data_IF_634793278318
#
_entry.id   IF_634793278318
#
_cell.length_a   1.000
_cell.length_b   1.000
_cell.length_c   1.000
_cell.angle_alpha   90.00
_cell.angle_beta   90.00
_cell.angle_gamma   90.00
#
_symmetry.space_group_name_H-M   'P 1'
#
loop_
_entity.id
_entity.type
_entity.pdbx_description
1 polymer ?
#
# COMPACT_ATOMS: atom_id res chain seq x y z
N UNK A 1 1.72 -16.36 -9.21
CA UNK A 1 2.57 -15.67 -8.10
C UNK A 1 3.04 -16.14 -6.91
N UNK A 2 4.16 -16.24 -6.35
CA UNK A 2 4.70 -16.87 -5.00
C UNK A 2 4.82 -16.25 -3.96
N UNK A 3 5.05 -16.28 -2.84
CA UNK A 3 5.31 -15.44 -1.42
C UNK A 3 6.80 -14.56 -1.57
N UNK A 4 8.46 -15.94 -2.37
CA UNK A 4 9.35 -15.18 -2.64
C UNK A 4 9.06 -14.40 -3.73
N UNK A 5 8.50 -14.30 -4.68
CA UNK A 5 8.49 -13.33 -5.83
C UNK A 5 7.42 -12.04 -5.24
N UNK A 6 6.53 -12.19 -4.15
CA UNK A 6 6.47 -10.98 -3.92
C UNK A 6 7.15 -10.31 -2.60
N UNK A 7 8.03 -10.99 -1.89
CA UNK A 7 8.90 -10.60 -0.71
C UNK A 7 10.43 -10.16 -1.66
N UNK A 8 10.77 -10.28 -2.91
CA UNK A 8 11.80 -9.68 -3.94
C UNK A 8 11.43 -8.47 -4.40
N UNK A 9 9.66 -8.16 -4.67
CA UNK A 9 9.19 -6.76 -5.15
C UNK A 9 9.14 -6.23 -3.81
N UNK A 10 8.56 -6.68 -2.76
CA UNK A 10 8.49 -5.47 -1.78
C UNK A 10 9.75 -5.27 -0.94
N UNK A 11 11.21 -5.86 -1.16
CA UNK A 11 12.61 -5.31 -1.25
C UNK A 11 12.90 -4.42 -1.98
N UNK A 12 13.06 -4.78 -3.04
CA UNK A 12 13.48 -4.00 -4.30
C UNK A 12 12.64 -2.41 -4.13
N UNK A 13 11.67 -2.49 -3.93
CA UNK A 13 10.36 -1.22 -3.50
C UNK A 13 10.52 -0.09 -2.00
N UNK A 14 10.51 -1.02 -0.64
CA UNK A 14 10.31 -0.62 0.43
C UNK A 14 11.67 -0.54 1.38
N UNK A 15 12.59 -1.03 0.81
CA UNK A 15 13.83 -1.11 1.15
C UNK A 15 14.52 0.21 1.12
N UNK A 16 13.95 0.90 0.80
CA UNK A 16 15.02 2.58 1.05
C UNK A 16 14.20 3.37 1.83
N UNK A 17 14.71 4.30 2.54
CA UNK A 17 14.63 5.00 3.32
C UNK A 17 13.03 5.91 3.01
N UNK A 18 12.10 6.23 4.00
CA UNK A 18 10.83 6.81 4.34
C UNK A 18 11.11 8.02 3.24
N UNK A 19 10.07 8.43 2.30
CA UNK A 19 9.87 9.94 1.42
C UNK A 19 8.26 9.84 1.66
N UNK A 20 7.89 11.43 2.03
CA UNK A 20 6.16 11.47 1.71
C UNK A 20 5.74 12.00 0.38
N UNK A 21 5.51 11.03 -0.14
CA UNK A 21 5.01 11.07 -1.09
C UNK A 21 5.45 10.21 -2.81
N UNK A 22 6.59 9.49 -2.43
CA UNK A 22 7.52 8.79 -2.57
C UNK A 22 7.72 7.27 -2.52
N UNK A 23 8.14 7.03 -1.23
CA UNK A 23 8.01 5.99 -0.35
C UNK A 23 7.76 6.21 0.92
N UNK A 24 6.19 5.97 1.19
CA UNK A 24 6.20 6.50 2.27
C UNK A 24 4.77 4.75 3.17
N UNK A 25 3.88 5.41 3.92
CA UNK A 25 3.17 4.32 4.28
C UNK A 25 1.73 4.18 3.35
N UNK A 26 1.43 4.89 1.94
CA UNK A 26 0.64 4.90 1.19
C UNK A 26 1.77 4.36 -0.66
N UNK A 27 2.46 5.20 -0.76
CA UNK A 27 3.23 5.41 -2.03
C UNK A 27 3.67 3.78 -1.96
N UNK A 28 4.29 3.42 -1.12
CA UNK A 28 5.14 2.11 -1.12
C UNK A 28 4.79 0.99 -1.74
N UNK A 29 3.41 0.87 -1.04
CA UNK A 29 2.75 -0.71 -0.80
C UNK A 29 1.81 -1.11 -2.71
N UNK A 30 1.59 0.50 -2.96
CA UNK A 30 0.93 0.90 -4.10
C UNK A 30 2.00 0.84 -5.67
N UNK A 31 3.07 1.35 -5.38
CA UNK A 31 4.62 1.27 -6.24
C UNK A 31 5.19 -0.45 -6.21
N UNK A 32 5.03 -1.36 -5.02
CA UNK A 32 5.16 -2.60 -4.97
C UNK A 32 4.26 -3.83 -5.86
N UNK A 33 2.43 -2.81 -5.98
CA UNK A 33 1.30 -3.43 -6.47
C UNK A 33 1.69 -3.22 -7.63
N UNK A 34 2.03 -1.97 -8.40
CA UNK A 34 2.49 -1.31 -9.80
C UNK A 34 3.20 -2.44 -10.36
N UNK A 35 4.60 -2.76 -9.50
CA UNK A 35 5.60 -3.89 -10.34
C UNK A 35 5.36 -5.51 -10.30
N UNK A 36 4.15 -5.68 -9.47
CA UNK A 36 3.28 -6.99 -9.40
C UNK A 36 2.30 -6.92 -10.46
N UNK A 37 1.67 -6.37 -10.43
CA UNK A 37 0.43 -6.24 -11.56
C UNK A 37 0.21 -5.37 -12.26
N UNK A 38 1.65 -4.33 -12.93
CA UNK A 38 1.22 -3.46 -13.98
C UNK A 38 0.11 -2.22 -13.79
N UNK A 39 -0.37 -1.97 -12.39
CA UNK A 39 -1.48 -1.23 -12.10
C UNK A 39 -1.07 -0.24 -11.23
N UNK A 40 -1.04 0.85 -11.35
CA UNK A 40 -0.53 1.99 -10.26
C UNK A 40 -2.41 2.06 -9.21
N UNK A 41 -2.57 2.01 -8.14
CA UNK A 41 -3.84 2.33 -7.58
C UNK A 41 -3.87 3.74 -7.52
N UNK A 42 -2.56 4.73 -7.59
CA UNK A 42 -2.41 6.13 -6.95
C UNK A 42 -2.49 6.81 -8.48
N UNK A 43 -2.38 5.92 -9.45
CA UNK A 43 -2.15 7.20 -10.79
C UNK A 43 -3.09 8.43 -10.73
N UNK A 44 -4.14 8.11 -10.22
CA UNK A 44 -5.10 9.44 -10.72
C UNK A 44 -4.85 10.85 -9.43
N UNK A 45 -4.10 10.08 -8.36
CA UNK A 45 -3.82 11.04 -7.14
C UNK A 45 -2.55 11.62 -6.84
N UNK A 46 -1.88 10.58 -7.54
CA UNK A 46 -0.41 10.45 -7.28
C UNK A 46 0.49 11.72 -6.66
N UNK A 47 -0.01 12.85 -8.14
CA UNK A 47 0.72 14.13 -8.58
C UNK A 47 0.32 15.48 -7.09
N UNK A 48 -0.99 14.77 -6.41
CA UNK A 48 -1.85 15.66 -5.01
C UNK A 48 -1.40 14.75 -4.14
N UNK A 49 -0.80 13.52 -3.99
CA UNK A 49 -0.43 12.70 -2.71
C UNK A 49 1.02 13.74 -2.69
N UNK A 50 1.85 14.17 -3.43
CA UNK A 50 3.13 14.61 -3.28
C UNK A 50 3.18 15.13 -1.85
N UNK A 51 4.79 14.57 -1.06
CA UNK A 51 5.08 15.46 -0.06
C UNK A 51 4.11 15.26 0.94
N UNK A 52 4.16 15.68 2.20
CA UNK A 52 3.72 15.09 3.36
C UNK A 52 2.26 16.27 3.80
N UNK A 53 2.39 17.37 2.99
CA UNK A 53 1.33 18.33 3.11
C UNK A 53 0.53 17.74 1.66
N UNK A 54 0.36 17.24 0.93
CA UNK A 54 -0.49 16.74 -0.43
C UNK A 54 -0.98 15.68 0.39
N UNK A 55 -0.29 14.56 0.45
CA UNK A 55 -1.11 13.43 1.34
C UNK A 55 -1.92 13.99 2.15
N UNK A 56 -1.48 14.63 3.64
CA UNK A 56 -2.31 15.01 4.51
C UNK A 56 -3.98 16.31 4.05
N UNK A 57 -3.71 16.64 3.33
CA UNK A 57 -4.89 17.02 2.70
C UNK A 57 -5.79 16.15 1.80
N UNK A 58 -5.00 15.48 0.97
CA UNK A 58 -5.84 14.05 0.22
C UNK A 58 -6.55 13.11 1.46
N UNK A 59 -6.01 13.04 2.35
CA UNK A 59 -6.55 12.00 3.60
C UNK A 59 -7.43 13.20 4.41
N UNK A 60 -7.48 14.11 4.48
CA UNK A 60 -8.08 15.06 5.11
C UNK A 60 -9.56 15.22 4.30
N UNK A 61 -9.45 15.47 2.95
CA UNK A 61 -10.49 15.76 2.20
C UNK A 61 -11.03 14.66 1.39
N UNK A 62 -10.72 13.29 1.63
CA UNK A 62 -11.12 11.70 1.56
C UNK A 62 -12.12 11.32 2.77
N UNK A 63 -11.98 12.37 4.14
CA UNK A 63 -12.84 12.00 5.27
C UNK A 63 -11.72 11.16 6.33
N UNK A 64 -10.46 11.05 6.02
CA UNK A 64 -9.61 10.02 6.59
C UNK A 64 -8.53 9.05 5.71
N UNK A 65 -7.90 8.87 6.19
CA UNK A 65 -6.86 7.65 6.23
C UNK A 65 -8.01 5.93 5.15
N UNK A 66 -8.29 5.51 5.91
CA UNK A 66 -9.46 4.83 5.25
C UNK A 66 -10.02 4.98 4.02
N UNK A 67 -10.98 6.05 4.46
CA UNK A 67 -12.15 6.86 3.07
C UNK A 67 -10.94 6.85 1.62
N UNK A 68 -9.88 7.65 2.13
CA UNK A 68 -8.88 7.43 0.79
C UNK A 68 -8.22 6.26 -0.13
N UNK A 69 -7.83 5.32 1.38
CA UNK A 69 -7.59 3.92 0.68
C UNK A 69 -8.93 3.88 -0.47
N UNK A 70 -9.95 3.47 0.28
CA UNK A 70 -10.92 3.10 -0.62
C UNK A 70 -11.01 3.96 -2.12
N UNK A 71 -11.01 4.90 -1.46
CA UNK A 71 -11.52 6.25 -2.97
C UNK A 71 -10.02 5.54 -4.48
N UNK A 72 -8.84 5.63 -3.47
CA UNK A 72 -7.79 5.06 -4.69
C UNK A 72 -7.91 3.92 -5.52
N UNK A 73 -8.31 2.56 -4.51
CA UNK A 73 -8.57 1.08 -4.72
C UNK A 73 -9.82 0.69 -5.69
N UNK A 74 -11.07 1.52 -5.58
CA UNK A 74 -12.09 1.35 -5.64
C UNK A 74 -12.20 1.22 -7.42
N UNK A 75 -11.45 2.35 -8.47
CA UNK A 75 -11.50 2.25 -9.97
C UNK A 75 -11.29 1.06 -10.49
N UNK A 76 -9.99 0.54 -9.77
CA UNK A 76 -9.21 -0.71 -10.06
C UNK A 76 -10.02 -1.97 -10.28
N UNK A 77 -11.21 -1.98 -9.54
CA UNK A 77 -12.15 -3.17 -9.62
C UNK A 77 -11.29 -4.61 -8.60
N UNK A 78 -10.60 -4.12 -7.53
CA UNK A 78 -10.03 -5.48 -7.18
C UNK A 78 -11.36 -6.01 -6.23
N UNK A 79 -11.19 -7.26 -5.43
CA UNK A 79 -11.71 -8.35 -4.90
C UNK A 79 -11.56 -8.13 -3.58
N UNK A 80 -12.48 -7.68 -2.51
CA UNK A 80 -11.91 -8.16 -0.70
C UNK A 80 -11.62 -9.66 -0.62
N UNK A 81 -10.28 -9.32 -0.29
CA UNK A 81 -9.58 -10.47 0.59
C UNK A 81 -8.39 -9.99 0.74
N UNK A 82 -7.79 -11.13 1.59
CA UNK A 82 -6.30 -11.33 1.77
C UNK A 82 -5.54 -12.39 0.96
N UNK A 83 -5.22 -12.22 -0.35
CA UNK A 83 -4.57 -13.18 -1.57
C UNK A 83 -2.67 -12.85 -1.44
N UNK A 84 -1.98 -13.39 -1.63
CA UNK A 84 -0.55 -13.37 -2.41
C UNK A 84 -0.13 -11.91 -3.51
N UNK A 85 0.63 -11.02 -2.86
CA UNK A 85 0.52 -10.28 -4.12
C UNK A 85 -0.61 -8.89 -4.06
N UNK A 86 -1.99 -9.25 -2.82
CA UNK A 86 -3.08 -8.41 -2.90
C UNK A 86 -2.57 -7.06 -1.94
N UNK A 87 -3.51 -6.17 -1.68
CA UNK A 87 -2.99 -4.96 -1.15
C UNK A 87 -3.85 -5.26 0.24
N UNK A 88 -3.20 -4.69 1.20
CA UNK A 88 -3.98 -4.94 2.78
C UNK A 88 -3.77 -3.49 3.67
N UNK A 89 -4.77 -2.91 4.33
CA UNK A 89 -4.80 -1.93 5.41
C UNK A 89 -4.54 -2.02 7.05
N UNK A 90 -3.43 -1.30 7.50
CA UNK A 90 -3.68 -1.45 8.73
C UNK A 90 -4.31 -0.37 9.23
N UNK A 91 -4.82 -0.62 10.08
CA UNK A 91 -5.37 0.77 11.04
C UNK A 91 -4.31 1.03 12.19
N UNK A 92 -3.56 0.48 12.29
CA UNK A 92 -2.29 0.46 14.19
C UNK A 92 -1.57 1.76 13.88
N UNK A 93 -2.08 2.32 14.76
CA UNK A 93 -1.48 3.64 14.98
C UNK A 93 -2.35 4.65 13.94
N UNK A 94 -1.44 5.38 12.77
CA UNK A 94 -1.91 6.17 11.93
C UNK A 94 -2.67 5.45 10.67
N UNK A 95 -2.60 4.34 10.98
CA UNK A 95 -2.62 3.61 9.18
C UNK A 95 -1.34 3.66 8.62
N UNK A 96 -1.75 2.38 7.83
CA UNK A 96 -0.31 1.97 6.42
C UNK A 96 -1.27 0.90 5.51
N UNK A 97 -0.86 1.38 3.91
CA UNK A 97 -0.88 0.46 3.05
C UNK A 97 -0.04 -0.70 3.24
N UNK A 98 -0.33 -2.01 3.25
CA UNK A 98 0.54 -2.79 2.94
C UNK A 98 0.39 -3.82 1.98
N UNK A 99 1.41 -4.88 1.53
CA UNK A 99 1.65 -5.94 0.83
C UNK A 99 0.66 -7.60 1.39
N UNK A 100 0.68 -8.28 1.10
CA UNK A 100 0.24 -9.42 1.32
C UNK A 100 1.00 -10.29 0.97
N UNK A 101 1.92 -10.82 1.46
CA UNK A 101 2.96 -11.56 1.05
C UNK A 101 2.79 -12.89 0.90
N UNK A 102 1.83 -13.44 1.75
CA UNK A 102 0.59 -14.53 2.39
C UNK A 102 0.09 -14.28 3.04
N UNK A 103 -1.18 -14.97 3.15
CA UNK A 103 -2.45 -14.90 3.97
C UNK A 103 -1.48 -14.91 5.70
N UNK A 104 -2.13 -14.07 6.27
CA UNK A 104 -0.75 -14.06 7.97
C UNK A 104 0.61 -13.29 7.97
N UNK A 105 1.08 -13.04 6.35
CA UNK A 105 2.13 -12.43 6.91
C UNK A 105 1.99 -11.25 5.72
N UNK A 106 2.42 -9.57 5.90
CA UNK A 106 2.05 -8.66 5.27
C UNK A 106 3.37 -7.71 5.65
N UNK A 107 3.90 -6.64 4.54
CA UNK A 107 4.71 -6.31 4.55
C UNK A 107 4.27 -4.46 4.30
N UNK A 108 5.06 -3.74 5.30
CA UNK A 108 4.54 -2.06 5.54
C UNK A 108 5.77 -1.58 5.60
N UNK A 109 5.78 -0.06 5.21
CA UNK A 109 6.62 0.39 5.41
C UNK A 109 7.26 1.24 6.47
N UNK A 110 8.56 1.51 7.24
CA UNK A 110 8.75 2.00 8.42
C UNK A 110 10.04 2.67 7.47
N UNK A 111 10.76 3.48 8.54
CA UNK A 111 11.48 4.62 8.62
C UNK A 111 12.45 4.33 7.25
N UNK A 112 13.10 3.22 7.63
CA UNK A 112 14.46 2.56 6.84
C UNK A 112 14.54 1.46 6.25
N UNK A 113 13.10 1.23 5.83
CA UNK A 113 12.75 -0.18 5.26
C UNK A 113 11.19 -0.37 5.11
N UNK A 114 11.20 -2.13 5.34
CA UNK A 114 9.95 -2.36 5.68
C UNK A 114 10.01 -3.30 6.92
N UNK A 115 8.55 -3.50 7.41
CA UNK A 115 8.54 -4.69 8.47
C UNK A 115 7.29 -5.61 8.25
N UNK A 116 7.59 -6.95 8.70
CA UNK A 116 6.78 -7.51 8.22
C UNK A 116 5.50 -8.13 9.63
N UNK A 117 4.49 -7.78 9.16
CA UNK A 117 3.25 -7.76 10.24
C UNK A 117 2.39 -9.00 10.59
N UNK A 118 1.41 -9.38 11.33
CA UNK A 118 0.96 -10.70 11.23
C UNK A 118 -0.63 -10.15 11.16
N UNK A 119 -0.77 -9.31 11.06
CA UNK A 119 -2.58 -8.47 10.64
C UNK A 119 -2.70 -7.68 10.10
N UNK A 120 -3.79 -7.55 9.22
CA UNK A 120 -4.14 -6.48 8.56
C UNK A 120 -5.59 -6.44 9.24
N UNK A 121 -6.17 -5.46 8.59
CA UNK A 121 -7.82 -4.92 9.12
C UNK A 121 -8.65 -5.30 7.77
N UNK A 122 -7.92 -4.67 6.60
CA UNK A 122 -8.68 -5.42 5.10
C UNK A 122 -8.13 -5.81 4.52
N UNK A 123 -8.25 -6.38 2.75
CA UNK A 123 -7.38 -6.35 1.99
C UNK A 123 -8.37 -7.08 0.56
N UNK A 124 -7.57 -6.32 -0.53
CA UNK A 124 -8.17 -6.65 -1.70
C UNK A 124 -7.06 -6.96 -2.83
N UNK A 125 -7.49 -7.70 -3.49
CA UNK A 125 -6.80 -8.48 -5.24
C UNK A 125 -7.08 -8.61 -6.35
N UNK A 126 -6.17 -8.70 -7.03
CA UNK A 126 -6.54 -8.90 -8.72
C UNK A 126 -7.30 -10.63 -9.09
N UNK A 127 -6.88 -11.46 -8.40
CA UNK A 127 -6.96 -12.88 -8.43
C UNK A 127 -6.91 -13.35 -7.26
#
# INVERSE_FOLDING_TARGET
MTPEQVLTAVDAVMSRPFEWGVCDCCTAACDVFLRLWGVDPMADVRSQYMGLRGAAALIRENGGFPALVESVLAPIGLTPGHQIGGLAMTLEGRGSLLICIQPGQWAGKTLNGFALVSRADRGWHLA
#
